data_IF_424048782985
#
_entry.id   IF_424048782985
#
_cell.length_a   1.000
_cell.length_b   1.000
_cell.length_c   1.000
_cell.angle_alpha   90.00
_cell.angle_beta   90.00
_cell.angle_gamma   90.00
#
_symmetry.space_group_name_H-M   'P 1'
#
loop_
_entity.id
_entity.type
_entity.pdbx_description
1 polymer ?
#
# COMPACT_ATOMS: atom_id res chain seq x y z
N UNK A 1 39.50 3.53 -1.26
CA UNK A 1 37.58 3.57 -1.76
C UNK A 1 37.55 2.33 -1.43
N UNK A 2 36.75 1.77 -0.52
CA UNK A 2 36.44 0.69 1.01
C UNK A 2 35.32 0.38 -0.28
N UNK A 3 34.61 -0.86 -1.03
CA UNK A 3 34.13 -1.32 -1.84
C UNK A 3 32.71 -1.86 -0.37
N UNK A 4 32.12 -1.40 0.32
CA UNK A 4 31.69 -2.09 1.16
C UNK A 4 30.09 -3.15 0.82
N UNK A 5 30.63 -4.00 0.34
CA UNK A 5 29.94 -4.87 0.11
C UNK A 5 28.46 -4.90 1.06
N UNK A 6 27.30 -4.65 0.53
CA UNK A 6 25.77 -4.77 1.25
C UNK A 6 26.05 -6.43 1.64
N UNK A 7 25.70 -6.29 2.95
CA UNK A 7 25.98 -7.46 4.18
C UNK A 7 24.68 -7.87 3.75
N UNK A 8 24.87 -9.45 3.23
CA UNK A 8 23.54 -10.03 3.20
C UNK A 8 22.62 -10.36 4.17
N UNK A 9 22.96 -9.95 5.49
CA UNK A 9 21.67 -10.27 6.87
C UNK A 9 21.33 -8.58 7.62
N UNK A 10 21.42 -7.54 6.51
CA UNK A 10 20.78 -6.34 7.19
C UNK A 10 19.63 -6.44 6.81
N UNK A 11 19.04 -5.30 7.61
CA UNK A 11 17.40 -5.49 6.88
C UNK A 11 17.50 -3.86 5.61
N UNK A 12 16.42 -4.43 4.39
CA UNK A 12 16.56 -3.93 3.68
C UNK A 12 16.08 -2.12 3.63
N UNK A 13 15.43 -1.69 4.54
CA UNK A 13 15.20 -0.68 5.76
C UNK A 13 16.21 0.02 6.03
N UNK A 14 17.42 -0.57 6.60
CA UNK A 14 18.50 -0.08 7.10
C UNK A 14 19.48 0.10 6.50
N UNK A 15 19.29 -0.41 5.24
CA UNK A 15 20.60 -0.31 3.96
C UNK A 15 20.12 0.63 3.34
N UNK A 16 18.88 1.18 3.26
CA UNK A 16 18.90 2.67 2.17
C UNK A 16 18.57 3.65 3.24
N UNK A 17 18.37 3.58 4.81
CA UNK A 17 18.86 4.61 5.67
C UNK A 17 20.48 4.68 5.82
N UNK A 18 20.91 3.89 5.57
CA UNK A 18 22.52 3.77 6.00
C UNK A 18 23.01 4.97 4.37
N UNK A 19 22.36 4.67 3.23
CA UNK A 19 22.84 5.43 2.20
C UNK A 19 22.73 6.62 1.98
N UNK A 20 21.06 6.78 2.81
CA UNK A 20 20.80 8.38 2.76
C UNK A 20 21.45 9.28 3.53
N UNK A 21 21.68 8.40 4.90
CA UNK A 21 22.82 9.33 5.77
C UNK A 21 23.99 9.55 5.18
N UNK A 22 24.74 8.58 4.23
CA UNK A 22 25.91 8.42 3.43
C UNK A 22 25.99 9.98 2.26
N UNK A 23 24.75 10.20 1.68
CA UNK A 23 24.63 11.06 0.98
C UNK A 23 24.38 12.85 1.97
N UNK A 24 23.84 12.60 3.00
CA UNK A 24 23.77 13.76 3.94
C UNK A 24 22.49 14.20 3.67
N UNK A 25 21.28 13.02 3.09
CA UNK A 25 19.82 13.66 2.56
C UNK A 25 19.09 13.65 4.25
N UNK A 26 18.09 14.27 4.36
CA UNK A 26 17.27 14.28 5.44
C UNK A 26 16.25 13.62 5.38
N UNK A 27 15.17 13.26 6.09
CA UNK A 27 14.15 12.02 5.84
C UNK A 27 13.17 12.89 5.06
N UNK A 28 12.84 14.54 5.16
CA UNK A 28 12.35 15.00 4.56
C UNK A 28 12.59 15.58 2.95
N UNK A 29 13.59 15.60 2.75
CA UNK A 29 13.81 15.49 1.11
C UNK A 29 13.69 14.64 0.65
N UNK A 30 13.95 13.04 1.06
CA UNK A 30 13.88 11.68 0.44
C UNK A 30 12.50 11.46 0.42
N UNK A 31 11.40 12.05 1.20
CA UNK A 31 10.38 11.05 1.34
C UNK A 31 9.76 12.26 -0.05
N UNK A 32 9.99 13.72 -0.24
CA UNK A 32 9.32 14.48 -1.33
C UNK A 32 9.74 13.89 -2.20
N UNK A 33 10.85 13.41 -2.32
CA UNK A 33 11.57 12.97 -4.07
C UNK A 33 10.65 11.27 -4.24
N UNK A 34 10.08 10.84 -3.04
CA UNK A 34 9.43 9.82 -3.09
C UNK A 34 7.92 9.92 -3.44
N UNK A 35 7.43 10.66 -3.03
CA UNK A 35 6.04 11.11 -2.84
C UNK A 35 5.49 10.43 -1.97
N UNK A 36 5.91 10.41 -1.01
CA UNK A 36 5.83 9.68 0.46
C UNK A 36 5.46 10.78 1.79
N UNK A 37 4.64 10.33 2.77
CA UNK A 37 4.76 10.87 3.93
C UNK A 37 6.29 10.54 4.65
N UNK A 38 6.80 11.41 5.06
CA UNK A 38 8.02 11.58 6.08
C UNK A 38 7.99 10.47 7.54
N UNK A 39 6.78 9.98 8.03
CA UNK A 39 6.24 8.84 8.80
C UNK A 39 6.19 7.68 7.84
N UNK A 40 6.14 7.50 6.18
CA UNK A 40 6.10 6.60 5.76
C UNK A 40 7.90 6.18 5.36
N UNK A 41 8.66 6.80 5.04
CA UNK A 41 9.83 6.81 4.70
C UNK A 41 10.76 6.62 6.25
N UNK A 42 9.91 7.08 7.05
CA UNK A 42 10.56 6.59 8.55
C UNK A 42 10.24 4.83 8.73
N UNK A 43 9.03 4.69 8.88
CA UNK A 43 8.50 3.18 8.82
C UNK A 43 9.29 2.08 7.84
N UNK A 44 9.54 2.61 6.41
CA UNK A 44 10.12 1.86 5.43
C UNK A 44 11.83 1.61 6.10
N UNK A 45 12.43 2.79 6.58
CA UNK A 45 14.13 2.80 7.20
C UNK A 45 13.87 1.77 8.39
N UNK A 46 12.83 1.87 8.98
CA UNK A 46 12.90 0.91 10.23
C UNK A 46 12.33 -0.35 10.04
N UNK A 47 11.63 -0.91 9.18
CA UNK A 47 11.39 -2.49 8.52
C UNK A 47 9.49 -2.39 9.52
N UNK A 48 9.04 -1.29 9.69
CA UNK A 48 7.85 -0.93 10.16
C UNK A 48 6.98 -0.83 9.47
N UNK A 49 6.92 -1.91 7.86
CA UNK A 49 5.85 -2.44 7.09
C UNK A 49 4.02 -1.90 7.67
N UNK A 50 3.89 -2.35 8.31
CA UNK A 50 2.62 -2.03 9.06
C UNK A 50 2.01 -1.02 9.03
N UNK A 51 2.72 0.05 9.44
CA UNK A 51 2.55 1.45 9.45
C UNK A 51 2.08 2.16 7.99
N UNK A 52 2.51 1.41 6.85
CA UNK A 52 1.70 1.63 6.00
C UNK A 52 0.77 1.93 5.26
N UNK A 53 0.34 2.81 4.42
CA UNK A 53 -1.28 2.76 4.16
C UNK A 53 -1.63 0.85 4.25
N UNK A 54 -1.39 0.28 3.52
CA UNK A 54 -1.36 -1.35 3.14
C UNK A 54 0.14 -1.79 2.90
N UNK A 55 0.17 -2.88 3.34
CA UNK A 55 1.83 -3.68 3.67
C UNK A 55 1.96 -4.00 2.10
N UNK A 56 1.01 -3.92 0.86
CA UNK A 56 1.41 -4.26 -0.56
C UNK A 56 2.24 -3.08 -1.04
N UNK A 57 2.05 -2.17 -0.34
CA UNK A 57 2.83 -0.64 -0.64
C UNK A 57 4.58 -0.57 -0.59
N UNK A 58 4.52 -1.51 0.51
CA UNK A 58 6.71 -1.71 0.82
C UNK A 58 6.91 -1.84 -0.43
N UNK A 59 7.01 -3.00 -0.90
CA UNK A 59 7.39 -3.23 -2.64
C UNK A 59 7.87 -2.14 -2.68
N UNK A 60 6.99 -1.68 -3.29
CA UNK A 60 6.45 -0.10 -4.42
C UNK A 60 7.57 0.64 -3.78
N UNK A 61 7.33 0.99 -2.58
CA UNK A 61 8.51 2.25 -1.98
C UNK A 61 9.66 2.19 -2.19
N UNK A 62 9.71 0.41 -1.65
CA UNK A 62 11.39 0.30 -2.09
C UNK A 62 12.08 0.33 -3.20
N UNK A 63 11.48 -0.55 -4.07
CA UNK A 63 11.95 0.01 -5.50
C UNK A 63 11.97 1.27 -5.99
N UNK A 64 11.10 2.04 -6.06
CA UNK A 64 11.30 3.62 -6.05
C UNK A 64 12.34 4.24 -5.17
N UNK A 65 12.97 4.01 -3.76
CA UNK A 65 13.82 4.31 -2.99
C UNK A 65 15.18 3.72 -3.66
N UNK A 66 15.05 2.65 -3.57
CA UNK A 66 16.69 1.77 -4.77
C UNK A 66 16.86 2.08 -5.45
N UNK A 67 15.94 2.48 -6.73
CA UNK A 67 15.96 3.25 -7.57
C UNK A 67 16.64 4.44 -7.74
N UNK A 68 16.00 5.66 -7.05
CA UNK A 68 16.45 7.10 -6.53
C UNK A 68 17.77 7.06 -6.29
N UNK A 69 18.19 5.92 -5.50
CA UNK A 69 19.95 5.67 -5.34
C UNK A 69 20.58 5.05 -6.00
N UNK A 70 20.30 4.76 -7.14
CA UNK A 70 21.04 3.31 -7.92
C UNK A 70 21.12 1.96 -7.41
N UNK A 71 20.56 1.89 -6.14
CA UNK A 71 20.74 0.78 -5.74
C UNK A 71 20.62 -0.74 -6.86
N UNK A 72 20.95 -1.71 -6.73
CA UNK A 72 20.14 -2.84 -7.61
C UNK A 72 19.18 -3.18 -6.69
N UNK A 73 18.15 -3.39 -7.33
CA UNK A 73 17.25 -3.77 -7.06
C UNK A 73 16.72 -5.01 -5.91
N UNK A 74 17.19 -5.71 -7.12
CA UNK A 74 17.61 -7.55 -6.71
C UNK A 74 17.71 -8.09 -5.40
N UNK A 75 19.29 -7.08 -4.73
CA UNK A 75 19.90 -7.61 -3.53
C UNK A 75 19.04 -6.65 -2.62
N UNK A 76 17.75 -6.05 -2.93
CA UNK A 76 16.86 -5.47 -1.85
C UNK A 76 15.72 -6.11 -1.70
N UNK A 77 15.27 -6.41 -2.51
CA UNK A 77 13.91 -7.00 -2.43
C UNK A 77 13.77 -8.33 -2.40
N UNK A 78 15.11 -9.53 -2.75
CA UNK A 78 15.14 -10.83 -1.52
C UNK A 78 14.93 -10.51 -0.54
N UNK A 79 15.44 -9.52 0.02
CA UNK A 79 15.70 -9.68 2.33
C UNK A 79 14.00 -9.35 2.40
N UNK A 80 13.59 -8.58 1.17
CA UNK A 80 11.93 -7.62 2.26
C UNK A 80 10.83 -9.07 1.70
N UNK A 81 10.87 -9.94 1.00
CA UNK A 81 9.76 -10.96 0.58
C UNK A 81 9.66 -12.00 1.89
N UNK A 82 10.87 -11.68 2.49
CA UNK A 82 10.98 -12.55 3.93
C UNK A 82 10.33 -12.26 4.64
N UNK A 83 10.39 -10.91 5.18
CA UNK A 83 9.85 -9.85 5.54
C UNK A 83 8.26 -9.30 5.77
N UNK A 84 7.54 -9.69 4.55
CA UNK A 84 6.11 -9.10 4.51
C UNK A 84 5.29 -10.23 4.76
N UNK A 85 3.82 -10.19 5.45
CA UNK A 85 3.15 -10.98 5.45
C UNK A 85 2.84 -11.58 4.00
N UNK A 86 2.49 -12.59 3.67
CA UNK A 86 1.94 -12.95 2.15
C UNK A 86 0.61 -12.04 1.68
N UNK A 87 1.08 -11.98 0.31
CA UNK A 87 0.05 -11.58 -0.27
C UNK A 87 -1.59 -11.74 -0.18
N UNK A 88 -1.67 -12.87 -0.18
CA UNK A 88 -2.92 -13.67 -0.11
C UNK A 88 -3.96 -12.61 1.08
N UNK A 89 -3.44 -11.84 2.42
CA UNK A 89 -4.24 -11.49 3.56
C UNK A 89 -4.69 -10.10 3.10
N UNK A 90 -3.83 -9.20 1.93
CA UNK A 90 -4.32 -8.17 1.68
C UNK A 90 -5.01 -8.17 0.60
N UNK A 91 -5.39 -9.18 -0.63
CA UNK A 91 -6.21 -9.12 -1.82
C UNK A 91 -7.40 -9.93 -0.77
N UNK A 92 -7.28 -10.53 0.01
CA UNK A 92 -9.03 -11.07 0.67
C UNK A 92 -9.20 -10.02 1.60
N UNK A 93 -8.57 -8.84 2.16
CA UNK A 93 -9.47 -7.78 2.74
C UNK A 93 -9.57 -6.68 1.84
N UNK A 94 -9.53 -6.68 0.34
CA UNK A 94 -9.83 -5.70 -0.21
C UNK A 94 -11.08 -6.56 -0.80
N UNK A 95 -11.07 -7.65 -1.33
CA UNK A 95 -12.22 -8.92 -2.06
C UNK A 95 -13.29 -8.25 -1.16
N UNK A 96 -13.22 -8.43 0.14
CA UNK A 96 -14.34 -8.63 1.08
C UNK A 96 -14.71 -7.10 0.94
N UNK A 97 -14.07 -5.81 1.07
CA UNK A 97 -14.53 -4.71 0.84
C UNK A 97 -15.32 -4.31 -0.31
N UNK A 98 -14.85 -4.99 -1.41
CA UNK A 98 -15.69 -4.11 -2.42
C UNK A 98 -17.28 -5.16 -2.57
N UNK A 99 -16.90 -6.41 -2.28
CA UNK A 99 -18.39 -7.23 -2.12
C UNK A 99 -19.43 -6.94 -1.44
N UNK A 100 -18.99 -6.15 0.12
CA UNK A 100 -20.18 -4.92 1.02
C UNK A 100 -20.75 -4.57 0.03
N UNK A 101 -19.81 -3.26 -0.44
CA UNK A 101 -20.47 -1.94 -1.43
C UNK A 101 -21.33 -2.65 -2.35
N UNK A 102 -21.28 -3.57 -3.31
CA UNK A 102 -22.22 -3.89 -4.81
C UNK A 102 -23.16 -4.13 -3.56
N UNK A 103 -23.61 -4.79 -2.56
CA UNK A 103 -24.58 -5.69 -1.87
C UNK A 103 -25.95 -4.34 -1.25
N UNK A 104 -25.15 -3.19 -0.89
CA UNK A 104 -25.97 -2.13 -0.23
C UNK A 104 -26.79 -1.44 -1.62
N UNK A 105 -26.02 -1.33 -2.78
CA UNK A 105 -26.71 -0.82 -3.73
C UNK A 105 -27.19 -1.44 -4.57
N UNK A 106 -27.24 -2.81 -4.64
CA UNK A 106 -28.72 -3.54 -5.33
C UNK A 106 -29.87 -3.82 -4.61
N UNK A 107 -29.81 -3.89 -3.23
CA UNK A 107 -31.05 -3.72 -2.22
C UNK A 107 -31.72 -2.23 -1.78
N UNK A 108 -31.02 -1.21 -2.50
CA UNK A 108 -31.32 0.07 -2.45
C UNK A 108 -32.19 0.04 -3.96
N UNK A 109 -31.86 -0.70 -4.82
CA UNK A 109 -32.67 -0.75 -6.10
C UNK A 109 -33.49 -1.06 -6.26
N UNK A 110 -33.58 -2.39 -5.54
CA UNK A 110 -34.70 -3.10 -5.73
C UNK A 110 -35.68 -2.60 -4.59
N UNK A 111 -35.36 -1.85 -3.74
CA UNK A 111 -36.43 -1.26 -2.82
C UNK A 111 -37.21 0.34 -3.51
N UNK A 112 -36.71 0.80 -4.50
CA UNK A 112 -36.75 1.63 -5.27
C UNK A 112 -38.09 1.25 -6.15
N UNK A 113 -37.34 0.04 -6.81
CA UNK A 113 -38.59 -0.59 -8.33
C UNK A 113 -39.88 -0.73 -7.32
N UNK A 114 -39.45 -2.01 -6.35
CA UNK A 114 -41.05 -2.02 -5.37
C UNK A 114 -41.80 -1.02 -4.91
N UNK A 115 -40.99 0.41 -4.59
CA UNK A 115 -41.97 1.71 -4.31
C UNK A 115 -42.71 2.24 -5.66
N UNK A 116 -41.94 2.02 -6.36
CA UNK A 116 -41.81 2.50 -7.99
C UNK A 116 -43.45 1.59 -8.43
N UNK A 117 -43.69 0.25 -8.51
CA UNK A 117 -44.15 -0.46 -8.88
C UNK A 117 -45.65 -0.35 -8.00
N UNK A 118 -45.56 -0.43 -6.69
CA UNK A 118 -46.63 -0.14 -5.41
C UNK A 118 -47.32 1.46 -6.30
N UNK A 119 -46.52 2.38 -6.40
CA UNK A 119 -47.09 3.57 -6.26
C UNK A 119 -47.85 3.48 -8.20
N UNK A 120 -47.51 3.37 -8.70
CA UNK A 120 -47.93 2.68 -10.05
C UNK A 120 -49.16 2.16 -10.34
N UNK A 121 -49.14 1.02 -9.47
CA UNK A 121 -50.94 0.36 -8.90
C UNK A 121 -51.42 0.82 -8.32
N UNK A 122 -50.90 1.74 -7.33
CA UNK A 122 -52.25 2.64 -6.46
C UNK A 122 -52.59 3.67 -7.64
N UNK A 123 -51.97 4.19 -8.58
CA UNK A 123 -52.25 5.46 -9.00
C UNK A 123 -53.46 4.62 -10.35
N UNK A 124 -53.41 3.02 -10.57
CA UNK A 124 -53.56 2.62 -11.80
C UNK A 124 -55.12 1.76 -11.24
N UNK A 125 -55.21 1.56 -10.39
CA UNK A 125 -56.25 0.97 -8.99
C UNK A 125 -57.32 1.97 -8.59
N UNK A 126 -57.05 3.03 -8.18
CA UNK A 126 -57.86 4.32 -8.19
C UNK A 126 -58.34 4.05 -6.66
N UNK A 127 -57.69 3.92 -5.36
CA UNK A 127 -57.93 4.00 -3.89
C UNK A 127 -57.47 5.51 -3.69
#
# INVERSE_FOLDING_TARGET
MDDQKINIGEKPGEILKAERLRRGLDVATVAEQLHITRHYLSALENGEYHKLPAPIFAKGYMRSYAKLFDIPEDTLLSSLEADLPGDKEAVEKSRAGQLKSHRNEILGVLLLIGLLSAAWVYNKLGL
#
